data_IF_536372408766
#
_entry.id   IF_536372408766
#
_cell.length_a   1.000
_cell.length_b   1.000
_cell.length_c   1.000
_cell.angle_alpha   90.00
_cell.angle_beta   90.00
_cell.angle_gamma   90.00
#
_symmetry.space_group_name_H-M   'P 1'
#
loop_
_entity.id
_entity.type
_entity.pdbx_description
1 polymer ?
#
# COMPACT_ATOMS: atom_id res chain seq x y z
N UNK A 1 -15.35 -20.56 -7.44
CA UNK A 1 -14.72 -19.57 -7.93
C UNK A 1 -14.10 -18.80 -6.63
N UNK A 2 -13.08 -18.00 -6.15
CA UNK A 2 -12.55 -17.27 -4.93
C UNK A 2 -12.88 -15.76 -5.14
N UNK A 3 -13.36 -15.64 -6.82
CA UNK A 3 -14.12 -14.65 -6.90
C UNK A 3 -15.45 -13.79 -6.72
N UNK A 4 -16.59 -15.26 -6.19
CA UNK A 4 -17.94 -14.63 -5.78
C UNK A 4 -17.37 -14.23 -4.63
N UNK A 5 -16.90 -14.66 -3.25
CA UNK A 5 -16.96 -14.25 -1.85
C UNK A 5 -16.67 -12.82 -1.45
N UNK A 6 -16.45 -11.82 -2.50
CA UNK A 6 -16.06 -9.77 -2.01
C UNK A 6 -17.83 -9.45 -2.26
N UNK A 7 -19.04 -10.36 -2.55
CA UNK A 7 -20.39 -9.74 -1.88
C UNK A 7 -20.62 -9.59 -0.71
N UNK A 8 -19.95 -8.69 0.04
CA UNK A 8 -20.50 -8.01 1.30
C UNK A 8 -19.68 -6.53 1.13
N UNK A 9 -20.80 -5.77 1.25
CA UNK A 9 -20.83 -4.29 1.17
C UNK A 9 -19.36 -3.69 0.73
N UNK A 10 -19.46 -3.23 -0.75
CA UNK A 10 -18.49 -2.33 -1.28
C UNK A 10 -18.57 -0.75 -1.06
N UNK A 11 -18.13 -0.25 0.23
CA UNK A 11 -18.58 0.93 0.18
C UNK A 11 -17.74 2.32 -1.08
N UNK A 12 -18.14 2.49 -1.70
CA UNK A 12 -17.50 3.72 -2.34
C UNK A 12 -17.30 5.05 -1.61
N UNK A 13 -16.14 5.34 -1.82
CA UNK A 13 -15.74 6.45 -1.62
C UNK A 13 -14.54 7.19 -2.79
N UNK A 14 -15.29 8.46 -2.77
CA UNK A 14 -14.62 9.05 -4.19
C UNK A 14 -13.60 10.80 -3.81
N UNK A 15 -13.62 10.44 -2.82
CA UNK A 15 -12.67 11.73 -1.73
C UNK A 15 -11.51 11.37 -1.65
N UNK A 16 -10.67 11.97 -2.45
CA UNK A 16 -8.86 11.85 -2.28
C UNK A 16 -8.92 11.79 -0.63
N UNK A 17 -8.99 13.01 -0.15
CA UNK A 17 -8.46 13.09 1.73
C UNK A 17 -9.58 12.13 2.52
N UNK A 18 -10.59 11.61 2.19
CA UNK A 18 -10.97 10.60 2.33
C UNK A 18 -10.16 8.76 2.74
N UNK A 19 -9.81 9.10 1.39
CA UNK A 19 -8.72 7.86 0.82
C UNK A 19 -8.04 7.64 1.68
N UNK A 20 -7.01 9.06 1.82
CA UNK A 20 -5.46 9.51 2.20
C UNK A 20 -5.86 9.31 3.70
N UNK A 21 -6.98 9.00 4.40
CA UNK A 21 -7.42 8.83 5.99
C UNK A 21 -7.37 8.01 6.39
N UNK A 22 -8.30 6.76 5.38
CA UNK A 22 -8.41 5.60 5.40
C UNK A 22 -6.78 4.88 5.07
N UNK A 23 -6.09 4.92 4.24
CA UNK A 23 -4.92 4.67 4.08
C UNK A 23 -3.84 4.91 5.52
N UNK A 24 -4.29 5.89 6.10
CA UNK A 24 -2.90 6.19 7.26
C UNK A 24 -4.21 5.30 8.55
N UNK A 25 -5.24 5.09 8.52
CA UNK A 25 -5.77 3.97 9.38
C UNK A 25 -5.45 2.70 9.24
N UNK A 26 -5.48 1.90 8.22
CA UNK A 26 -5.34 0.91 7.63
C UNK A 26 -3.57 0.88 8.36
N UNK A 27 -2.87 1.36 7.66
CA UNK A 27 -1.23 1.62 8.19
C UNK A 27 -0.75 1.46 9.77
N UNK A 28 -1.51 2.81 10.47
CA UNK A 28 -2.03 2.94 12.09
C UNK A 28 -2.22 1.36 12.79
N UNK A 29 -3.02 0.68 12.37
CA UNK A 29 -3.07 -0.78 13.11
C UNK A 29 -2.16 -1.25 12.92
N UNK A 30 -1.41 -1.69 11.29
CA UNK A 30 -0.16 -2.43 11.74
C UNK A 30 1.11 -1.65 12.78
N UNK A 31 0.93 -0.39 12.49
CA UNK A 31 1.71 -0.13 13.54
C UNK A 31 1.19 -0.12 15.18
N UNK A 32 0.48 -0.12 15.62
CA UNK A 32 0.08 -0.35 16.95
C UNK A 32 -0.31 -2.23 17.33
N UNK A 33 -1.13 -2.74 16.87
CA UNK A 33 -1.45 -3.55 17.15
C UNK A 33 -1.05 -4.63 17.04
N UNK A 34 0.76 -4.57 16.44
CA UNK A 34 1.63 -5.81 16.61
C UNK A 34 1.33 -7.05 15.62
N UNK A 35 0.04 -7.19 14.96
CA UNK A 35 -0.07 -7.49 14.01
C UNK A 35 1.07 -7.71 12.83
N UNK A 36 1.57 -8.79 12.40
CA UNK A 36 2.56 -8.93 11.59
C UNK A 36 1.96 -9.21 10.49
N UNK A 37 1.35 -7.72 9.77
CA UNK A 37 0.69 -7.49 8.51
C UNK A 37 1.85 -7.73 7.16
N UNK A 38 0.78 -8.29 5.98
CA UNK A 38 1.80 -7.97 5.01
C UNK A 38 1.07 -6.54 4.60
N UNK A 39 1.82 -5.37 3.75
CA UNK A 39 1.33 -4.50 3.17
C UNK A 39 1.70 -4.55 1.52
N UNK A 40 0.65 -4.19 0.74
CA UNK A 40 0.56 -4.17 -0.08
C UNK A 40 -0.06 -2.55 -0.95
N UNK A 41 0.94 -1.11 -1.45
CA UNK A 41 0.73 0.04 -1.77
C UNK A 41 1.19 0.35 -2.84
N UNK A 42 -0.23 0.45 -3.73
CA UNK A 42 0.37 1.13 -4.98
C UNK A 42 0.50 2.65 -4.88
N UNK A 43 1.32 3.65 -5.95
CA UNK A 43 1.09 4.99 -5.67
C UNK A 43 1.06 5.12 -7.11
N UNK A 44 0.81 4.46 -8.13
CA UNK A 44 0.71 4.81 -9.44
C UNK A 44 2.37 5.43 -10.27
N UNK A 45 2.75 5.97 -9.44
CA UNK A 45 4.12 6.56 -9.65
C UNK A 45 5.11 6.49 -8.61
N UNK A 46 6.19 6.16 -8.69
CA UNK A 46 7.84 6.19 -7.50
C UNK A 46 7.84 7.86 -7.03
N UNK A 47 7.35 8.68 -7.99
CA UNK A 47 7.76 10.27 -6.85
C UNK A 47 6.23 10.38 -6.45
N UNK A 48 5.39 9.69 -6.23
CA UNK A 48 4.41 9.83 -5.09
C UNK A 48 4.51 9.05 -4.26
N UNK A 49 5.40 8.32 -4.32
CA UNK A 49 5.92 7.33 -3.10
C UNK A 49 6.65 8.23 -2.28
N UNK A 50 7.37 9.20 -2.67
CA UNK A 50 9.07 9.66 -2.13
C UNK A 50 8.03 10.34 -0.64
N UNK A 51 6.95 11.32 -0.56
CA UNK A 51 6.56 12.02 0.85
C UNK A 51 5.98 10.99 1.55
N UNK A 52 6.34 9.67 1.59
CA UNK A 52 5.68 8.40 2.61
C UNK A 52 6.89 8.20 2.97
N UNK A 53 7.89 8.10 2.48
CA UNK A 53 9.50 7.25 2.63
C UNK A 53 9.45 6.92 4.17
N UNK A 54 9.20 7.77 4.73
CA UNK A 54 9.44 8.14 5.95
C UNK A 54 8.57 7.05 7.23
N UNK A 55 7.06 7.04 6.52
CA UNK A 55 6.28 6.65 7.13
C UNK A 55 6.37 5.02 6.53
N UNK A 56 7.11 4.45 5.48
CA UNK A 56 7.33 3.51 5.06
C UNK A 56 8.39 2.41 5.55
N UNK A 57 9.48 3.60 6.30
CA UNK A 57 10.71 3.04 6.71
C UNK A 57 10.04 2.10 8.39
N UNK A 58 9.07 2.96 8.84
CA UNK A 58 8.35 2.78 10.23
C UNK A 58 7.80 1.04 9.85
N UNK A 59 6.57 1.40 9.00
CA UNK A 59 6.09 0.13 8.72
C UNK A 59 6.83 -1.40 8.04
N UNK A 60 8.16 -0.79 7.64
CA UNK A 60 9.12 -2.22 7.34
C UNK A 60 9.35 -2.71 8.46
N UNK A 61 9.74 -1.74 9.77
CA UNK A 61 10.18 -2.40 11.00
C UNK A 61 9.11 -3.15 11.91
N UNK A 62 7.60 -3.23 11.49
CA UNK A 62 6.44 -3.90 12.33
C UNK A 62 5.86 -4.89 11.72
N UNK A 63 5.84 -4.74 10.44
CA UNK A 63 4.93 -5.41 9.06
C UNK A 63 6.15 -6.59 8.83
N UNK A 64 5.29 -7.31 8.66
CA UNK A 64 6.05 -8.79 7.90
C UNK A 64 6.93 -8.75 7.16
N UNK A 65 6.27 -8.31 5.63
CA UNK A 65 6.96 -7.40 4.88
C UNK A 65 5.85 -6.50 3.80
N UNK A 66 6.92 -5.80 3.42
CA UNK A 66 6.17 -4.48 2.50
C UNK A 66 6.32 -4.51 1.22
N UNK A 67 5.31 -4.20 0.28
CA UNK A 67 5.68 -4.17 -1.09
C UNK A 67 4.60 -3.25 -1.70
N UNK A 68 5.63 -2.09 -2.54
CA UNK A 68 5.54 -0.50 -2.88
C UNK A 68 5.07 -0.36 -4.30
N UNK A 69 4.55 -0.67 -5.20
CA UNK A 69 4.27 -0.17 -6.59
C UNK A 69 4.18 0.83 -7.26
N UNK A 70 4.72 0.92 -8.54
CA UNK A 70 4.14 2.52 -8.65
C UNK A 70 5.79 2.22 -10.42
N UNK A 71 5.23 3.26 -11.28
CA UNK A 71 6.30 3.35 -12.06
C UNK A 71 7.30 3.76 -12.11
N UNK A 72 8.42 3.34 -12.24
CA UNK A 72 9.55 3.96 -11.77
C UNK A 72 10.30 5.05 -12.45
N UNK A 73 9.14 6.35 -12.29
CA UNK A 73 9.68 8.12 -12.49
C UNK A 73 10.79 8.12 -12.16
N UNK A 74 11.12 7.73 -11.04
CA UNK A 74 12.30 7.94 -9.87
C UNK A 74 13.10 7.55 -8.99
N UNK A 75 14.25 7.54 -8.67
CA UNK A 75 15.18 6.42 -7.80
C UNK A 75 14.18 6.83 -6.51
N UNK A 76 14.67 5.53 -5.86
CA UNK A 76 13.88 5.66 -4.53
C UNK A 76 14.61 5.21 -3.65
N UNK A 77 14.82 5.69 -2.12
CA UNK A 77 15.77 5.19 -0.98
C UNK A 77 15.51 3.69 -1.53
N UNK A 78 16.71 2.95 -1.24
CA UNK A 78 16.70 1.47 -0.15
C UNK A 78 15.80 1.30 0.92
N UNK A 79 15.00 0.88 1.35
CA UNK A 79 14.83 0.41 2.88
C UNK A 79 14.50 -0.91 3.23
N UNK A 80 15.35 -1.70 4.32
CA UNK A 80 15.06 -2.97 4.93
C UNK A 80 13.50 -3.25 4.70
N UNK A 81 13.43 -4.63 4.61
CA UNK A 81 11.88 -5.05 4.21
C UNK A 81 10.75 -4.46 3.39
N UNK A 82 11.10 -3.63 2.73
CA UNK A 82 10.24 -2.84 1.60
C UNK A 82 10.86 -3.80 0.27
N UNK A 83 9.73 -4.47 -0.92
CA UNK A 83 9.96 -4.87 -2.45
C UNK A 83 9.35 -3.97 -2.68
N UNK A 84 10.38 -3.41 -4.00
CA UNK A 84 9.46 -2.28 -4.83
C UNK A 84 9.50 -3.10 -6.10
N UNK A 85 7.95 -3.07 -6.29
CA UNK A 85 7.22 -3.85 -7.45
C UNK A 85 6.93 -2.64 -8.33
N UNK A 86 8.17 -2.26 -9.55
CA UNK A 86 8.25 -1.66 -10.34
C UNK A 86 7.26 -2.12 -11.57
N UNK A 87 6.14 -1.29 -12.00
CA UNK A 87 5.03 -1.60 -12.77
C UNK A 87 5.24 -0.68 -13.95
N UNK A 88 5.09 -1.10 -15.14
CA UNK A 88 4.55 -0.40 -16.45
C UNK A 88 3.67 0.67 -16.37
N UNK A 89 4.01 1.48 -17.22
CA UNK A 89 3.33 2.72 -17.51
C UNK A 89 1.82 2.04 -18.58
N UNK A 90 1.93 1.09 -19.10
CA UNK A 90 0.47 0.58 -20.13
C UNK A 90 0.26 -0.05 -18.99
N UNK A 91 0.48 -0.78 -17.45
CA UNK A 91 -0.47 -1.65 -16.75
C UNK A 91 -1.23 -1.21 -16.68
N UNK A 92 -2.62 -1.58 -15.98
CA UNK A 92 -3.99 -1.22 -15.30
C UNK A 92 -3.81 -0.90 -14.33
N UNK A 93 -2.31 -1.46 -13.13
CA UNK A 93 -2.24 -1.07 -11.63
C UNK A 93 -1.39 0.07 -11.89
N UNK A 94 -1.33 0.84 -13.23
CA UNK A 94 -0.59 2.19 -12.94
C UNK A 94 -1.03 3.74 -12.70
N UNK A 95 -2.21 3.18 -13.36
CA UNK A 95 -3.45 4.39 -12.82
C UNK A 95 -4.42 4.12 -11.63
N UNK A 96 -4.08 3.10 -10.54
CA UNK A 96 -5.01 2.78 -9.75
C UNK A 96 -4.06 3.25 -8.30
N UNK A 97 -4.72 3.63 -7.35
CA UNK A 97 -3.73 3.39 -5.71
C UNK A 97 -4.92 3.24 -4.91
N UNK A 98 -4.22 1.80 -4.55
CA UNK A 98 -4.72 1.17 -3.03
C UNK A 98 -3.93 1.07 -2.62
N UNK A 99 -4.36 0.45 -1.26
CA UNK A 99 -3.36 -0.39 0.15
C UNK A 99 -4.53 -1.62 0.43
N UNK A 100 -3.77 -2.30 0.85
CA UNK A 100 -4.32 -3.62 1.34
C UNK A 100 -2.81 -3.88 2.60
N UNK A 101 -4.06 -4.49 3.46
CA UNK A 101 -3.28 -4.83 4.38
C UNK A 101 -3.83 -6.47 5.02
N UNK A 102 -3.17 -7.44 4.73
CA UNK A 102 -3.69 -8.78 4.96
C UNK A 102 -2.39 -9.56 6.31
N UNK A 103 -3.15 -9.70 7.46
CA UNK A 103 -2.31 -10.19 8.77
C UNK A 103 -3.42 -11.26 8.60
N UNK A 104 -2.97 -12.06 9.52
CA UNK A 104 -3.45 -13.85 10.10
C UNK A 104 -4.33 -13.33 10.98
N UNK A 105 -5.61 -14.06 10.97
CA UNK A 105 -6.60 -14.16 11.86
C UNK A 105 -6.07 -14.10 13.32
#
# INVERSE_FOLDING_TARGET
ALAARVADSSMMINHRRTMTLISYEIENAVLKDGARARIFSGFQKMSFFLPQVKRYQRLAQRAESVYVFGVPDVAVPRIPNVTYVMISPRDQLAREWFLLADAPD
#
